data_IF_276378087073
#
_entry.id   IF_276378087073
#
_cell.length_a   1.000
_cell.length_b   1.000
_cell.length_c   1.000
_cell.angle_alpha   90.00
_cell.angle_beta   90.00
_cell.angle_gamma   90.00
#
_symmetry.space_group_name_H-M   'P 1'
#
loop_
_entity.id
_entity.type
_entity.pdbx_description
1 polymer ?
#
# COMPACT_ATOMS: atom_id res chain seq x y z
N UNK A 1 5.73 -34.99 -1.32
CA UNK A 1 6.27 -33.76 -2.05
C UNK A 1 6.82 -32.80 -0.88
N UNK A 2 7.85 -32.35 -0.85
CA UNK A 2 8.01 -31.24 -0.12
C UNK A 2 7.69 -29.73 0.02
N UNK A 3 6.95 -28.79 0.36
CA UNK A 3 6.86 -27.36 0.37
C UNK A 3 7.87 -26.29 1.04
N UNK A 4 8.59 -25.57 0.62
CA UNK A 4 9.19 -24.42 1.43
C UNK A 4 7.86 -23.37 2.44
N UNK A 5 7.63 -23.97 3.80
CA UNK A 5 6.72 -23.36 4.67
C UNK A 5 7.66 -22.70 5.86
N UNK A 6 7.45 -21.54 6.07
CA UNK A 6 7.76 -21.32 7.40
C UNK A 6 6.77 -20.04 8.17
N UNK A 7 7.22 -19.99 9.68
CA UNK A 7 6.17 -18.82 9.89
C UNK A 7 6.10 -17.86 10.00
N UNK A 8 7.02 -17.31 8.93
CA UNK A 8 6.96 -15.44 8.61
C UNK A 8 5.78 -16.11 6.96
N UNK A 9 5.48 -17.34 6.54
CA UNK A 9 4.73 -17.32 5.46
C UNK A 9 3.18 -17.42 5.80
N UNK A 10 3.03 -17.39 7.10
CA UNK A 10 1.66 -17.33 7.87
C UNK A 10 1.29 -16.14 8.59
N UNK A 11 -0.05 -15.55 8.77
CA UNK A 11 -0.67 -14.71 9.54
C UNK A 11 -2.29 -14.78 9.63
N UNK A 12 -2.34 -13.95 10.68
CA UNK A 12 -4.40 -13.54 10.88
C UNK A 12 -4.55 -12.38 10.70
N UNK A 13 -5.23 -12.16 9.26
CA UNK A 13 -5.82 -11.08 9.35
C UNK A 13 -7.45 -10.75 9.64
N UNK A 14 -7.58 -9.83 10.09
CA UNK A 14 -9.33 -9.23 10.73
C UNK A 14 -9.65 -8.51 9.18
N UNK A 15 -10.93 -9.10 8.41
CA UNK A 15 -11.10 -8.65 7.78
C UNK A 15 -12.47 -7.21 7.81
N UNK A 16 -12.99 -6.46 7.01
CA UNK A 16 -13.89 -5.49 7.62
C UNK A 16 -14.81 -5.52 8.01
N UNK A 17 -15.48 -6.93 8.27
CA UNK A 17 -16.64 -7.59 9.05
C UNK A 17 -15.58 -7.74 10.66
N UNK A 18 -14.88 -7.34 11.15
CA UNK A 18 -14.06 -7.72 12.03
C UNK A 18 -13.93 -9.21 12.47
N UNK A 19 -14.15 -10.26 11.10
CA UNK A 19 -13.82 -11.82 11.29
C UNK A 19 -12.32 -11.98 11.31
N UNK A 20 -11.65 -12.53 12.23
CA UNK A 20 -10.49 -13.30 11.80
C UNK A 20 -10.32 -14.24 10.99
N UNK A 21 -9.03 -14.01 9.39
CA UNK A 21 -8.62 -15.12 9.35
C UNK A 21 -7.52 -15.70 8.86
N UNK A 22 -6.89 -17.44 8.79
CA UNK A 22 -5.55 -17.56 8.81
C UNK A 22 -5.43 -17.30 7.21
N UNK A 23 -4.26 -16.78 7.15
CA UNK A 23 -3.76 -16.78 5.54
C UNK A 23 -2.41 -17.61 5.36
N UNK A 24 -2.37 -18.00 4.75
CA UNK A 24 -0.39 -18.91 4.09
C UNK A 24 -0.30 -17.95 2.82
N UNK A 25 0.66 -17.79 2.36
CA UNK A 25 1.46 -17.10 1.24
C UNK A 25 2.28 -17.57 1.17
N UNK A 26 2.79 -18.88 0.37
CA UNK A 26 3.13 -19.90 0.00
C UNK A 26 4.09 -19.74 -1.60
N UNK A 27 5.21 -20.23 -2.23
CA UNK A 27 5.25 -20.21 -3.57
C UNK A 27 4.30 -21.32 -4.39
N UNK A 28 3.91 -21.47 -5.45
CA UNK A 28 3.46 -21.68 -6.41
C UNK A 28 4.62 -22.68 -6.94
N UNK A 29 4.65 -24.00 -6.89
CA UNK A 29 5.54 -24.42 -7.57
C UNK A 29 5.19 -25.31 -8.85
N UNK A 30 4.05 -24.96 -9.89
CA UNK A 30 4.35 -24.83 -10.97
C UNK A 30 4.32 -23.69 -11.53
N UNK A 31 4.72 -22.83 -11.30
CA UNK A 31 5.47 -21.89 -11.79
C UNK A 31 6.46 -21.64 -12.63
N UNK A 32 6.65 -21.12 -13.50
CA UNK A 32 8.06 -21.90 -14.45
C UNK A 32 9.07 -20.71 -14.17
N UNK A 33 8.72 -19.72 -13.35
CA UNK A 33 9.30 -18.14 -13.02
C UNK A 33 10.44 -19.00 -11.90
N UNK A 34 9.67 -19.43 -10.07
CA UNK A 34 10.08 -19.58 -9.61
C UNK A 34 10.46 -20.94 -9.17
N UNK A 35 9.34 -21.79 -10.15
CA UNK A 35 9.50 -23.65 -9.39
C UNK A 35 9.60 -24.22 -8.16
N UNK A 36 8.95 -22.99 -7.57
CA UNK A 36 8.50 -23.32 -5.70
C UNK A 36 9.49 -22.58 -5.42
N UNK A 37 10.80 -22.12 -5.73
CA UNK A 37 11.50 -21.37 -4.61
C UNK A 37 10.64 -20.15 -4.13
N UNK A 38 10.89 -19.70 -2.98
CA UNK A 38 10.73 -18.31 -2.21
C UNK A 38 11.98 -17.86 -1.46
N UNK A 39 12.15 -16.63 -2.27
CA UNK A 39 13.33 -15.69 -1.59
C UNK A 39 12.84 -15.49 -0.18
N UNK A 40 14.33 -14.86 0.57
CA UNK A 40 13.95 -14.05 1.96
C UNK A 40 12.91 -12.92 1.88
N UNK A 41 13.21 -12.30 0.71
CA UNK A 41 11.78 -10.79 0.86
C UNK A 41 10.20 -11.66 0.49
N UNK A 42 10.30 -12.60 -0.17
CA UNK A 42 9.00 -13.03 -1.04
C UNK A 42 8.36 -14.30 -0.03
N UNK A 43 9.04 -14.64 0.65
CA UNK A 43 8.46 -15.68 1.99
C UNK A 43 8.22 -14.84 3.31
N UNK A 44 8.41 -13.80 2.77
CA UNK A 44 7.93 -12.95 4.14
C UNK A 44 6.42 -12.21 3.76
N UNK A 45 5.77 -12.43 2.62
CA UNK A 45 4.69 -11.73 2.22
C UNK A 45 3.54 -12.14 3.17
N UNK A 46 3.08 -13.05 4.57
CA UNK A 46 2.02 -13.17 4.86
C UNK A 46 2.71 -12.33 6.33
N UNK A 47 3.36 -12.30 6.71
CA UNK A 47 4.21 -11.32 7.54
C UNK A 47 3.92 -9.51 7.27
N UNK A 48 4.14 -9.21 6.25
CA UNK A 48 3.67 -8.10 6.05
C UNK A 48 2.32 -7.51 5.68
N UNK A 49 1.70 -8.47 5.62
CA UNK A 49 0.07 -8.17 5.07
C UNK A 49 -0.28 -7.74 6.90
N UNK A 50 -1.20 -6.62 6.90
CA UNK A 50 -1.93 -5.98 7.78
C UNK A 50 -2.21 -6.44 8.73
N UNK A 51 -2.17 -6.49 10.26
CA UNK A 51 -2.46 -6.85 11.60
C UNK A 51 -2.06 -5.61 12.32
N UNK A 52 -3.23 -5.66 13.18
CA UNK A 52 -3.20 -4.26 14.59
C UNK A 52 -2.18 -4.58 15.27
N UNK A 53 -1.72 -5.64 15.73
CA UNK A 53 -0.29 -5.95 16.23
C UNK A 53 0.89 -6.17 15.55
N UNK A 54 0.58 -6.61 14.24
CA UNK A 54 2.01 -7.28 13.42
C UNK A 54 3.03 -6.09 13.36
N UNK A 55 3.98 -6.82 12.25
CA UNK A 55 5.30 -5.56 11.80
C UNK A 55 4.60 -4.42 10.63
N UNK A 56 2.99 -5.08 10.29
CA UNK A 56 2.66 -3.65 9.74
C UNK A 56 1.55 -2.40 10.12
N UNK A 57 1.64 -2.75 12.03
CA UNK A 57 1.04 -1.63 12.69
C UNK A 57 0.99 -0.50 12.67
N UNK A 58 1.80 -0.21 11.93
CA UNK A 58 2.09 1.48 11.53
C UNK A 58 1.50 1.96 10.37
N UNK A 59 1.09 0.87 9.68
CA UNK A 59 0.45 1.47 8.06
C UNK A 59 -0.40 2.48 8.38
N UNK A 60 -0.33 3.74 7.52
CA UNK A 60 -1.55 4.45 7.11
C UNK A 60 -2.78 4.09 7.03
N UNK A 61 -3.89 4.71 7.79
CA UNK A 61 -5.13 3.98 8.39
C UNK A 61 -5.82 5.05 7.92
N UNK A 62 -5.82 6.37 8.37
CA UNK A 62 -6.54 7.26 7.98
C UNK A 62 -5.99 8.78 7.23
N UNK A 63 -6.31 9.69 6.43
CA UNK A 63 -5.80 10.65 6.13
C UNK A 63 -4.87 11.74 7.15
N UNK A 64 -3.74 12.02 6.58
CA UNK A 64 -3.14 13.17 8.02
C UNK A 64 -2.78 14.31 7.48
N UNK A 65 -3.09 15.25 8.58
CA UNK A 65 -3.20 16.24 8.24
C UNK A 65 -1.88 17.27 9.23
N UNK A 66 -1.12 17.83 8.56
CA UNK A 66 0.07 18.77 9.75
C UNK A 66 -0.66 20.32 10.10
N UNK A 67 -0.87 20.51 11.26
CA UNK A 67 -1.27 21.37 11.89
C UNK A 67 -0.41 21.90 12.66
N UNK A 68 0.06 23.17 13.09
CA UNK A 68 1.45 24.27 13.36
C UNK A 68 2.73 22.94 13.62
N UNK A 69 2.90 22.21 14.77
CA UNK A 69 3.99 21.13 15.03
C UNK A 69 3.27 19.56 15.19
N UNK A 70 1.92 19.76 14.79
CA UNK A 70 1.36 18.06 15.21
C UNK A 70 0.83 17.56 14.13
N UNK A 71 0.65 16.50 14.05
CA UNK A 71 0.20 15.45 13.03
C UNK A 71 -1.20 14.82 13.36
N UNK A 72 -2.50 15.21 12.88
CA UNK A 72 -3.58 14.88 13.42
C UNK A 72 -4.05 13.77 11.89
N UNK A 73 -5.55 13.58 12.50
CA UNK A 73 -6.07 12.67 12.02
C UNK A 73 -7.54 13.30 11.09
N UNK A 74 -7.27 13.39 9.70
CA UNK A 74 -8.83 14.08 9.41
C UNK A 74 -9.39 13.03 8.51
N UNK A 75 -10.50 13.58 7.65
CA UNK A 75 -11.65 12.68 6.85
C UNK A 75 -11.24 13.27 5.44
N UNK A 76 -11.39 11.99 4.52
CA UNK A 76 -11.01 11.94 2.97
C UNK A 76 -11.87 13.23 2.84
N UNK A 77 -12.91 13.69 3.10
CA UNK A 77 -13.81 15.07 2.43
C UNK A 77 -13.05 15.90 2.69
N UNK A 78 -12.33 16.20 3.70
CA UNK A 78 -11.29 17.28 4.37
C UNK A 78 -9.88 17.63 3.57
N UNK A 79 -9.09 16.42 3.95
CA UNK A 79 -8.03 15.97 3.13
C UNK A 79 -8.20 16.56 1.61
N UNK A 80 -9.20 15.91 0.63
CA UNK A 80 -9.58 16.04 -0.56
C UNK A 80 -9.69 17.46 -0.83
N UNK A 81 -10.73 18.20 0.05
CA UNK A 81 -10.99 19.66 -0.32
C UNK A 81 -9.51 20.40 -0.32
N UNK A 82 -8.86 20.31 0.93
CA UNK A 82 -8.03 20.85 0.96
C UNK A 82 -6.87 20.44 -0.16
N UNK A 83 -6.21 19.37 -0.77
CA UNK A 83 -5.52 19.17 -1.86
C UNK A 83 -6.12 19.40 -3.05
N UNK A 84 -7.52 19.51 -3.74
CA UNK A 84 -7.81 20.14 -4.43
C UNK A 84 -8.46 21.03 -4.94
N UNK A 85 -8.38 21.64 -3.67
CA UNK A 85 -8.66 23.56 -3.35
C UNK A 85 -7.69 24.30 -3.90
N UNK A 86 -6.43 23.62 -3.07
CA UNK A 86 -5.24 24.21 -3.29
C UNK A 86 -4.45 24.11 -4.65
N UNK A 87 -4.71 23.10 -5.40
CA UNK A 87 -4.27 22.47 -6.97
C UNK A 87 -5.08 23.11 -7.56
N UNK A 88 -6.22 23.54 -7.84
CA UNK A 88 -7.31 24.02 -8.50
C UNK A 88 -6.87 26.22 -8.39
N UNK A 89 -6.12 26.57 -7.14
CA UNK A 89 -5.95 28.02 -6.99
C UNK A 89 -4.37 27.78 -7.77
N UNK A 90 -3.56 26.86 -7.77
CA UNK A 90 -2.22 27.26 -8.34
C UNK A 90 -2.69 27.22 -9.64
N UNK A 91 -3.68 26.12 -10.22
CA UNK A 91 -3.56 26.08 -11.88
C UNK A 91 -4.52 27.43 -12.26
N UNK A 92 -5.26 27.76 -11.67
CA UNK A 92 -5.81 29.34 -11.94
C UNK A 92 -5.02 30.41 -11.97
N UNK A 93 -3.70 30.64 -11.06
CA UNK A 93 -3.31 32.15 -11.30
C UNK A 93 -1.61 31.52 -11.79
N UNK A 94 -1.32 30.29 -11.98
CA UNK A 94 0.05 30.03 -12.36
C UNK A 94 0.30 28.82 -13.46
N UNK A 95 -0.80 28.62 -13.28
CA UNK A 95 -0.90 27.04 -14.97
C UNK A 95 -0.46 26.07 -14.40
N UNK A 96 0.03 24.80 -14.96
CA UNK A 96 -0.08 23.53 -14.77
C UNK A 96 1.67 23.43 -14.30
N UNK A 97 2.88 24.35 -14.42
CA UNK A 97 4.23 24.09 -14.27
C UNK A 97 4.42 24.76 -12.58
N UNK A 98 3.15 25.23 -11.91
CA UNK A 98 3.06 25.41 -11.02
C UNK A 98 3.06 24.04 -10.05
N UNK A 99 2.80 23.38 -10.43
CA UNK A 99 2.14 21.52 -9.97
C UNK A 99 3.33 21.03 -10.56
N UNK A 100 3.65 19.92 -9.42
CA UNK A 100 4.53 18.76 -9.30
C UNK A 100 4.29 18.12 -8.50
N UNK A 101 4.91 16.87 -9.64
CA UNK A 101 4.64 15.33 -8.73
C UNK A 101 5.64 14.25 -9.02
N UNK A 102 6.64 14.01 -7.84
CA UNK A 102 7.29 12.61 -7.97
C UNK A 102 6.59 11.55 -7.40
N UNK A 103 6.36 10.61 -8.65
CA UNK A 103 5.21 9.51 -8.84
C UNK A 103 6.07 8.39 -9.48
N UNK A 104 5.96 6.85 -9.01
CA UNK A 104 6.48 5.89 -9.41
C UNK A 104 5.92 5.58 -10.78
N UNK A 105 6.98 5.18 -11.67
CA UNK A 105 6.05 4.57 -12.87
C UNK A 105 6.68 2.98 -12.91
N UNK A 106 6.61 2.19 -12.12
CA UNK A 106 7.07 0.64 -11.73
C UNK A 106 6.07 0.11 -12.10
N UNK A 107 6.57 -1.74 -11.88
CA UNK A 107 5.16 -2.69 -11.94
C UNK A 107 5.16 -2.88 -10.27
N UNK A 108 4.02 -3.73 -9.80
CA UNK A 108 4.46 -4.79 -8.68
C UNK A 108 3.65 -3.44 -7.22
N UNK A 109 4.42 -3.89 -6.29
CA UNK A 109 3.63 -3.65 -5.45
C UNK A 109 3.62 -1.95 -4.92
N UNK A 110 2.87 -0.80 -5.06
CA UNK A 110 3.30 0.73 -5.20
C UNK A 110 3.49 1.14 -6.37
N UNK A 111 2.99 0.33 -7.23
CA UNK A 111 2.75 0.71 -8.95
C UNK A 111 1.99 0.04 -9.47
N UNK A 112 2.43 -0.51 -10.94
CA UNK A 112 1.28 -1.51 -11.71
C UNK A 112 0.01 -1.00 -12.89
N UNK A 113 -0.01 -1.59 -13.42
CA UNK A 113 -1.38 -0.73 -14.42
C UNK A 113 -1.88 -0.14 -14.62
N UNK A 114 -2.65 -0.35 -13.08
CA UNK A 114 -3.89 0.03 -12.83
C UNK A 114 -3.77 1.51 -12.02
N UNK A 115 -2.08 1.89 -11.36
CA UNK A 115 -1.84 2.69 -10.50
C UNK A 115 -1.25 3.85 -11.43
N UNK A 116 -0.37 3.22 -12.45
CA UNK A 116 0.28 4.25 -13.05
C UNK A 116 -0.53 4.58 -14.15
N UNK A 117 -1.35 3.74 -15.09
CA UNK A 117 -2.79 4.84 -15.97
C UNK A 117 -3.12 5.43 -15.38
N UNK A 118 -3.80 5.17 -13.47
CA UNK A 118 -4.72 6.33 -12.67
C UNK A 118 -4.01 7.68 -12.02
N UNK A 119 -2.61 7.33 -12.52
CA UNK A 119 -1.39 8.80 -12.00
C UNK A 119 -1.06 9.42 -13.28
N UNK A 120 -1.27 8.93 -14.45
CA UNK A 120 -0.84 9.36 -16.29
C UNK A 120 0.45 8.97 -16.21
N UNK A 121 0.97 8.39 -15.67
CA UNK A 121 2.65 7.41 -15.91
C UNK A 121 2.93 6.38 -16.69
#
# INVERSE_FOLDING_TARGET
FATTLTRAMTNTITDKGGKKWNIMIVPDKECVVNSGLSSTRGGKMASYMYTHDGIGRERLKHPRIKRGDQWLDTSWEQALAIYAGLTKKILDNDGPDGLFYDCFDHGGAGGGFENTWGTGK
#
